data_IF_199939859189
#
_entry.id   IF_199939859189
#
_cell.length_a   1.000
_cell.length_b   1.000
_cell.length_c   1.000
_cell.angle_alpha   90.00
_cell.angle_beta   90.00
_cell.angle_gamma   90.00
#
_symmetry.space_group_name_H-M   'P 1'
#
loop_
_entity.id
_entity.type
_entity.pdbx_description
1 polymer ?
#
# COMPACT_ATOMS: atom_id res chain seq x y z
N UNK A 1 48.49 35.25 2.34
CA UNK A 1 47.14 36.37 2.81
C UNK A 1 45.91 35.63 2.70
N UNK A 2 45.11 35.76 3.56
CA UNK A 2 43.77 35.54 3.69
C UNK A 2 43.41 34.17 3.03
N UNK A 3 42.84 33.28 4.55
CA UNK A 3 41.84 32.53 4.65
C UNK A 3 40.50 32.98 4.43
N UNK A 4 39.74 32.31 3.71
CA UNK A 4 38.05 32.31 3.52
C UNK A 4 38.11 30.66 3.81
N UNK A 5 37.25 30.10 4.80
CA UNK A 5 35.92 31.16 5.83
C UNK A 5 34.88 29.92 5.58
N UNK A 6 34.23 29.20 6.90
CA UNK A 6 33.23 28.94 6.85
C UNK A 6 32.09 28.12 6.31
N UNK A 7 31.88 26.73 6.37
CA UNK A 7 30.93 26.89 8.18
C UNK A 7 31.01 25.27 8.46
N UNK A 8 31.43 24.99 9.52
CA UNK A 8 30.74 23.64 10.47
C UNK A 8 29.67 23.50 11.07
N UNK A 9 28.72 23.22 10.55
CA UNK A 9 27.36 23.18 11.23
C UNK A 9 27.17 22.36 12.13
N UNK A 10 27.62 22.65 13.74
CA UNK A 10 26.99 22.00 14.87
C UNK A 10 25.48 22.00 14.72
N UNK A 11 25.46 20.43 14.46
CA UNK A 11 23.64 19.97 15.04
C UNK A 11 23.60 19.18 16.12
N UNK A 12 23.50 20.26 17.56
CA UNK A 12 22.88 19.65 18.78
C UNK A 12 22.28 18.72 18.09
N UNK A 13 22.01 17.57 18.29
CA UNK A 13 20.34 16.40 19.42
C UNK A 13 20.79 15.80 20.33
N UNK A 14 20.74 16.39 20.95
CA UNK A 14 20.75 15.30 22.34
C UNK A 14 19.40 14.95 23.06
N UNK A 15 19.16 13.84 22.86
CA UNK A 15 17.70 12.72 23.56
C UNK A 15 18.56 12.03 24.70
N UNK A 16 18.16 12.30 25.80
CA UNK A 16 18.34 11.71 26.95
C UNK A 16 17.47 10.58 26.97
N UNK A 17 18.08 9.23 27.01
CA UNK A 17 17.42 8.22 27.40
C UNK A 17 17.19 8.85 29.20
N UNK A 18 16.21 8.80 29.71
CA UNK A 18 15.39 8.77 30.98
C UNK A 18 14.46 8.24 31.34
N UNK A 19 14.63 7.34 32.25
CA UNK A 19 13.55 6.07 32.67
C UNK A 19 12.79 6.66 33.82
N UNK A 20 11.74 6.48 33.77
CA UNK A 20 10.83 6.09 35.62
C UNK A 20 9.21 6.20 35.14
N UNK A 21 9.51 4.34 35.68
CA UNK A 21 8.91 4.16 36.77
C UNK A 21 7.53 4.55 36.57
N UNK A 22 6.34 3.23 36.70
CA UNK A 22 4.48 3.90 37.29
C UNK A 22 3.90 2.71 37.85
N UNK A 23 4.99 2.51 39.27
CA UNK A 23 4.06 1.93 40.29
C UNK A 23 3.58 2.46 40.60
N UNK A 24 1.91 2.34 40.70
CA UNK A 24 1.18 2.42 41.94
C UNK A 24 -0.11 1.33 42.17
N UNK A 25 0.67 0.47 43.43
CA UNK A 25 -0.24 0.21 44.22
C UNK A 25 -0.66 0.87 44.71
N UNK A 26 -2.46 1.38 44.76
CA UNK A 26 -3.29 1.85 46.73
C UNK A 26 -4.76 1.50 46.31
N UNK A 27 -5.18 -0.03 46.80
CA UNK A 27 -6.06 0.25 47.36
C UNK A 27 -7.29 1.25 47.31
N UNK A 28 -8.68 0.87 46.49
CA UNK A 28 -9.61 2.05 47.19
C UNK A 28 -10.97 1.21 47.10
N UNK A 29 -11.74 0.79 47.30
CA UNK A 29 -13.06 0.28 48.56
C UNK A 29 -13.82 0.23 47.04
N UNK A 30 -14.85 -0.73 47.35
CA UNK A 30 -16.33 -1.11 46.76
C UNK A 30 -17.11 -0.32 47.83
N UNK A 31 -18.38 0.00 47.20
CA UNK A 31 -19.42 -0.20 47.70
C UNK A 31 -20.65 -0.59 46.77
N UNK A 32 -21.27 -1.58 46.81
CA UNK A 32 -22.00 -2.02 46.15
C UNK A 32 -23.77 -1.58 46.56
N UNK A 33 -24.01 -0.89 44.86
CA UNK A 33 -25.31 -0.48 45.34
C UNK A 33 -26.33 -0.96 44.53
N UNK A 34 -27.21 -2.22 44.84
CA UNK A 34 -28.51 -2.75 44.37
C UNK A 34 -29.14 -1.68 43.52
N UNK A 35 -29.19 -1.62 42.14
CA UNK A 35 -29.85 -1.09 41.35
C UNK A 35 -30.41 -1.85 40.32
N UNK A 36 -31.75 -2.79 40.69
CA UNK A 36 -32.44 -4.26 39.82
C UNK A 36 -32.60 -3.05 38.73
N UNK A 37 -32.04 -3.69 37.44
CA UNK A 37 -32.21 -3.56 36.44
C UNK A 37 -33.11 -4.35 35.73
N UNK A 38 -34.32 -4.03 34.83
CA UNK A 38 -34.71 -4.71 34.07
C UNK A 38 -34.31 -5.97 33.74
N UNK A 39 -34.19 -6.73 32.98
CA UNK A 39 -33.48 -7.79 32.68
C UNK A 39 -32.81 -7.61 30.95
N UNK A 40 -31.88 -7.78 30.59
CA UNK A 40 -31.55 -7.63 29.13
C UNK A 40 -32.90 -8.88 28.04
N UNK A 41 -33.99 -8.34 27.65
CA UNK A 41 -34.53 -9.48 26.50
C UNK A 41 -33.03 -9.79 25.90
N UNK A 42 -32.93 -11.06 25.60
CA UNK A 42 -32.17 -12.18 24.79
C UNK A 42 -33.08 -11.83 22.97
N UNK A 43 -32.46 -10.77 22.33
CA UNK A 43 -32.47 -10.66 21.31
C UNK A 43 -31.05 -11.58 21.04
N UNK A 44 -31.82 -12.09 20.32
CA UNK A 44 -30.33 -13.31 19.85
C UNK A 44 -29.54 -12.61 18.81
N UNK A 45 -28.22 -11.86 19.24
CA UNK A 45 -27.47 -11.95 18.66
C UNK A 45 -26.94 -13.29 17.81
N UNK A 46 -27.13 -13.33 16.97
CA UNK A 46 -26.35 -14.56 16.02
C UNK A 46 -24.53 -14.38 16.54
N UNK A 47 -24.45 -15.40 17.42
CA UNK A 47 -22.82 -15.64 17.87
C UNK A 47 -22.32 -16.13 16.44
N UNK A 48 -21.77 -15.04 16.33
CA UNK A 48 -20.80 -15.12 15.09
C UNK A 48 -19.30 -16.08 15.45
N UNK A 49 -19.86 -17.45 14.65
CA UNK A 49 -18.84 -18.58 14.91
C UNK A 49 -17.80 -18.08 14.77
N UNK A 50 -16.37 -18.39 15.96
CA UNK A 50 -15.09 -17.95 15.65
C UNK A 50 -15.11 -18.23 13.91
N UNK A 51 -14.56 -17.94 13.28
CA UNK A 51 -14.20 -18.24 11.78
C UNK A 51 -12.70 -18.85 12.41
N UNK A 52 -12.94 -20.10 11.52
CA UNK A 52 -11.63 -21.12 11.80
C UNK A 52 -9.96 -20.38 11.37
N UNK A 53 -8.86 -20.54 11.59
CA UNK A 53 -7.54 -19.52 11.24
C UNK A 53 -7.92 -19.80 9.72
N UNK A 54 -8.17 -21.18 9.11
CA UNK A 54 -7.93 -21.24 8.06
C UNK A 54 -8.54 -20.34 7.22
N UNK A 55 -9.91 -20.58 7.34
CA UNK A 55 -11.10 -19.36 6.68
C UNK A 55 -10.48 -17.73 7.12
N UNK A 56 -9.77 -17.47 7.64
CA UNK A 56 -9.36 -16.02 8.56
C UNK A 56 -8.06 -16.05 7.72
N UNK A 57 -7.09 -16.71 6.87
CA UNK A 57 -6.00 -16.86 6.22
C UNK A 57 -6.51 -16.78 4.98
N UNK A 58 -7.21 -17.20 4.67
CA UNK A 58 -8.23 -17.46 2.93
C UNK A 58 -8.73 -15.77 2.75
N UNK A 59 -9.19 -15.05 4.04
CA UNK A 59 -9.79 -13.88 3.89
C UNK A 59 -8.41 -12.98 3.70
N UNK A 60 -7.50 -13.01 4.04
CA UNK A 60 -6.51 -12.53 4.70
C UNK A 60 -6.10 -12.13 3.16
N UNK A 61 -5.66 -13.61 2.44
CA UNK A 61 -5.15 -13.87 0.52
C UNK A 61 -5.91 -13.03 -0.03
N UNK A 62 -7.20 -12.88 0.24
CA UNK A 62 -7.76 -12.72 -0.70
C UNK A 62 -7.83 -10.77 -0.78
N UNK A 63 -7.91 -10.53 0.54
CA UNK A 63 -7.32 -9.17 0.78
C UNK A 63 -6.21 -8.79 0.12
N UNK A 64 -4.75 -9.14 0.37
CA UNK A 64 -3.53 -9.19 0.23
C UNK A 64 -3.36 -9.37 -1.93
N UNK A 65 -4.48 -9.69 -2.25
CA UNK A 65 -4.25 -10.37 -3.76
C UNK A 65 -4.94 -8.89 -4.43
N UNK A 66 -6.43 -8.12 -3.64
CA UNK A 66 -6.80 -7.17 -4.03
C UNK A 66 -6.08 -6.27 -4.25
N UNK A 67 -5.49 -6.34 -3.03
CA UNK A 67 -4.42 -4.99 -2.72
C UNK A 67 -3.30 -5.04 -3.72
N UNK A 68 -2.54 -5.99 -4.21
CA UNK A 68 -1.46 -6.76 -5.44
C UNK A 68 -1.85 -5.96 -6.80
N UNK A 69 -3.64 -6.36 -7.00
CA UNK A 69 -4.03 -6.03 -7.75
C UNK A 69 -3.85 -4.97 -8.28
N UNK A 70 -4.61 -4.01 -7.62
CA UNK A 70 -4.71 -2.11 -7.40
C UNK A 70 -3.08 -2.03 -7.81
N UNK A 71 -2.45 -2.16 -6.99
CA UNK A 71 -1.08 -1.85 -7.33
C UNK A 71 -0.36 -2.14 -8.75
N UNK A 72 -0.24 -3.13 -9.30
CA UNK A 72 0.08 -3.94 -10.59
C UNK A 72 -0.82 -2.71 -11.15
N UNK A 73 -2.65 -2.95 -11.61
CA UNK A 73 -3.00 -1.81 -12.46
C UNK A 73 -2.60 -0.81 -12.46
N UNK A 74 -2.20 -0.04 -11.19
CA UNK A 74 -1.89 1.36 -10.96
C UNK A 74 -0.51 1.50 -12.57
N UNK A 75 0.33 0.52 -11.83
CA UNK A 75 1.42 0.45 -12.73
C UNK A 75 1.22 0.54 -13.96
N UNK A 76 0.93 -0.40 -14.03
CA UNK A 76 0.35 -0.65 -15.62
C UNK A 76 0.05 0.46 -16.22
N UNK A 77 -0.99 1.72 -15.72
CA UNK A 77 -1.24 2.64 -16.11
C UNK A 77 -0.15 3.76 -16.75
N UNK A 78 0.87 3.75 -15.67
CA UNK A 78 1.89 4.93 -15.41
C UNK A 78 2.31 4.40 -16.63
N UNK A 79 2.78 3.26 -16.90
CA UNK A 79 3.63 3.02 -18.03
C UNK A 79 2.88 3.23 -19.37
N UNK A 80 1.85 3.20 -19.38
CA UNK A 80 1.36 3.38 -20.61
C UNK A 80 1.32 5.06 -20.94
N UNK A 81 1.41 6.07 -19.61
CA UNK A 81 1.60 7.36 -20.04
C UNK A 81 2.87 7.57 -20.54
N UNK A 82 4.06 6.53 -19.73
CA UNK A 82 5.43 6.61 -20.07
C UNK A 82 5.46 6.55 -21.82
N UNK A 83 5.04 5.52 -21.68
CA UNK A 83 4.86 5.34 -23.58
C UNK A 83 4.18 6.04 -24.17
N UNK A 84 3.34 6.88 -24.08
CA UNK A 84 2.46 7.76 -24.52
C UNK A 84 3.49 8.73 -24.70
N UNK A 85 3.78 9.16 -23.78
CA UNK A 85 4.73 10.55 -23.79
C UNK A 85 6.16 10.03 -24.46
N UNK A 86 6.78 8.42 -24.40
CA UNK A 86 7.74 8.50 -25.42
C UNK A 86 7.98 8.43 -27.06
N UNK A 87 6.09 8.06 -27.25
CA UNK A 87 5.82 8.28 -28.82
C UNK A 87 5.93 9.73 -29.04
N UNK A 88 5.54 10.58 -28.31
CA UNK A 88 5.35 11.95 -28.94
C UNK A 88 7.05 12.35 -28.66
N UNK A 89 7.87 12.32 -27.15
CA UNK A 89 9.45 12.59 -27.56
C UNK A 89 10.02 12.17 -28.99
N UNK A 90 9.81 10.85 -29.46
CA UNK A 90 10.52 10.39 -31.01
C UNK A 90 9.74 11.45 -31.74
N UNK A 91 8.31 11.24 -31.91
CA UNK A 91 7.60 12.73 -33.12
C UNK A 91 8.73 14.26 -33.18
N UNK A 92 8.81 14.42 -32.03
CA UNK A 92 9.28 15.24 -31.69
C UNK A 92 10.85 15.14 -32.54
N UNK A 93 12.14 14.53 -32.14
CA UNK A 93 13.24 13.86 -32.00
C UNK A 93 13.10 13.79 -34.04
N UNK A 94 12.18 12.98 -34.32
CA UNK A 94 12.32 12.67 -35.83
C UNK A 94 12.05 13.68 -36.97
N UNK A 95 11.29 15.18 -36.13
CA UNK A 95 10.71 16.31 -36.84
C UNK A 95 11.97 17.08 -36.73
N UNK A 96 12.91 16.98 -35.87
CA UNK A 96 14.26 17.95 -35.58
C UNK A 96 14.96 17.12 -36.55
N UNK A 97 15.37 16.29 -36.77
CA UNK A 97 16.40 15.41 -37.45
C UNK A 97 17.57 14.61 -36.46
N UNK A 98 16.78 14.46 -35.38
CA UNK A 98 17.66 14.12 -33.83
C UNK A 98 17.18 12.79 -34.06
N UNK A 99 18.43 11.96 -34.88
CA UNK A 99 17.98 10.65 -35.04
C UNK A 99 18.95 9.75 -34.32
N UNK A 100 19.69 10.41 -33.12
CA UNK A 100 20.45 9.76 -32.00
C UNK A 100 19.49 10.07 -30.59
N UNK A 101 19.04 10.64 -30.74
CA UNK A 101 17.85 10.99 -29.30
C UNK A 101 16.23 10.43 -29.95
N UNK A 102 15.82 10.17 -30.58
CA UNK A 102 15.29 9.34 -31.15
C UNK A 102 15.71 7.84 -30.88
N UNK A 103 16.70 7.72 -31.17
CA UNK A 103 17.26 5.70 -31.12
C UNK A 103 17.01 5.83 -29.83
N UNK A 104 17.42 6.83 -28.80
CA UNK A 104 17.72 6.34 -27.43
C UNK A 104 16.18 6.50 -27.20
N UNK A 105 15.35 7.26 -26.99
CA UNK A 105 13.88 7.34 -26.53
C UNK A 105 12.96 6.15 -26.56
N UNK A 106 13.62 5.43 -28.00
CA UNK A 106 13.50 3.90 -28.45
C UNK A 106 13.73 3.08 -27.23
N UNK A 107 14.66 2.78 -26.86
CA UNK A 107 15.43 2.32 -26.10
C UNK A 107 14.68 2.07 -24.95
N UNK A 108 14.66 3.25 -24.03
CA UNK A 108 13.62 3.56 -23.01
C UNK A 108 12.61 3.23 -23.06
N UNK A 109 11.75 3.01 -24.10
CA UNK A 109 9.90 2.72 -24.46
C UNK A 109 9.86 1.30 -24.58
N UNK A 110 10.88 0.29 -25.19
CA UNK A 110 11.18 -1.21 -25.26
C UNK A 110 11.57 -1.64 -23.89
N UNK A 111 12.39 -1.03 -22.84
CA UNK A 111 12.20 -1.35 -21.47
C UNK A 111 11.01 -1.15 -20.73
N UNK A 112 10.13 -0.05 -21.18
CA UNK A 112 8.87 -0.12 -20.46
C UNK A 112 7.71 -0.87 -21.11
N UNK A 113 8.05 -1.48 -22.20
CA UNK A 113 6.91 -2.00 -23.39
C UNK A 113 7.28 -4.12 -22.55
N UNK A 114 8.35 -4.06 -22.19
CA UNK A 114 8.87 -5.13 -21.38
C UNK A 114 7.89 -5.42 -19.91
N UNK A 115 8.38 -4.38 -19.12
CA UNK A 115 8.21 -4.39 -17.51
C UNK A 115 6.45 -4.08 -17.99
N UNK A 116 5.81 -3.82 -18.73
CA UNK A 116 4.14 -3.68 -18.85
C UNK A 116 3.93 -4.74 -18.64
N UNK A 117 4.48 -5.60 -20.07
CA UNK A 117 4.36 -7.44 -20.34
C UNK A 117 4.18 -8.53 -19.24
N UNK A 118 5.36 -7.98 -18.08
CA UNK A 118 5.37 -8.58 -16.75
C UNK A 118 4.54 -8.21 -15.88
N UNK A 119 3.89 -7.01 -15.92
CA UNK A 119 2.73 -6.77 -15.08
C UNK A 119 1.16 -7.58 -15.76
N UNK A 120 0.76 -7.59 -16.92
CA UNK A 120 0.08 -8.21 -17.33
C UNK A 120 0.28 -9.31 -17.07
N UNK A 121 1.22 -10.19 -17.05
CA UNK A 121 1.13 -11.78 -16.66
C UNK A 121 1.19 -11.91 -15.19
N UNK A 122 1.65 -11.07 -14.16
CA UNK A 122 1.40 -11.00 -12.87
C UNK A 122 -0.17 -10.93 -12.72
N UNK A 123 -0.96 -9.90 -13.19
CA UNK A 123 -2.24 -9.40 -13.00
C UNK A 123 -2.95 -10.90 -13.28
N UNK A 124 -2.69 -11.23 -14.61
CA UNK A 124 -3.50 -12.39 -14.91
C UNK A 124 -3.41 -13.65 -13.77
N UNK A 125 -1.83 -13.94 -13.26
CA UNK A 125 -1.82 -15.10 -12.63
C UNK A 125 -2.16 -14.80 -11.06
N UNK A 126 -2.77 -13.47 -10.54
CA UNK A 126 -3.23 -12.99 -9.61
C UNK A 126 -4.47 -13.37 -9.52
N UNK A 127 -5.44 -13.18 -11.37
CA UNK A 127 -7.17 -12.72 -11.32
C UNK A 127 -7.46 -14.58 -11.63
N UNK A 128 -6.12 -15.39 -11.98
CA UNK A 128 -6.67 -16.55 -11.94
C UNK A 128 -6.72 -17.48 -10.64
N UNK A 129 -5.66 -17.03 -9.67
CA UNK A 129 -6.10 -17.83 -8.00
C UNK A 129 -6.60 -17.38 -7.73
N UNK A 130 -7.34 -15.76 -7.54
CA UNK A 130 -7.65 -15.50 -6.73
C UNK A 130 -8.97 -14.41 -7.91
N UNK A 131 -10.16 -15.32 -7.80
CA UNK A 131 -11.35 -14.62 -9.24
C UNK A 131 -12.04 -13.28 -8.66
N UNK A 132 -11.89 -12.37 -8.80
CA UNK A 132 -12.98 -11.36 -8.38
C UNK A 132 -14.40 -11.78 -7.82
N UNK A 133 -14.58 -11.45 -6.36
CA UNK A 133 -16.42 -11.95 -5.94
C UNK A 133 -17.17 -11.74 -7.28
N UNK A 134 -18.00 -12.36 -7.95
CA UNK A 134 -18.85 -12.50 -8.78
C UNK A 134 -20.07 -11.43 -8.16
N UNK A 135 -20.10 -10.56 -9.28
CA UNK A 135 -21.28 -9.48 -8.61
C UNK A 135 -22.63 -10.13 -8.95
N UNK A 136 -23.03 -11.41 -9.48
CA UNK A 136 -23.83 -11.58 -10.08
C UNK A 136 -24.81 -12.35 -8.93
N UNK A 137 -24.50 -13.02 -7.41
CA UNK A 137 -25.04 -13.18 -6.83
C UNK A 137 -26.11 -12.37 -5.56
N UNK A 138 -26.25 -11.15 -6.12
CA UNK A 138 -26.98 -9.95 -5.16
C UNK A 138 -28.46 -9.45 -5.87
N UNK A 139 -28.84 -10.01 -6.57
CA UNK A 139 -30.01 -9.68 -7.01
C UNK A 139 -31.02 -11.31 -6.74
#
# INVERSE_FOLDING_TARGET
>A
MDVAGLSDERGTRSIAGHVSNGVRDRRGRRPRSSAVRPGPVNVRQPVARPESPTAAAATADRRQADYFRRVLVQNRRHIEHRLAEYQKAIATADATGDAEGAASVRRMARLEEQERQTLDGLIEKLQRRFPPPNRAATR
#
